data_IF_562756435154
#
_entry.id   IF_562756435154
#
_cell.length_a   1.000
_cell.length_b   1.000
_cell.length_c   1.000
_cell.angle_alpha   90.00
_cell.angle_beta   90.00
_cell.angle_gamma   90.00
#
_symmetry.space_group_name_H-M   'P 1'
#
loop_
_entity.id
_entity.type
_entity.pdbx_description
1 polymer ?
#
# COMPACT_ATOMS: atom_id res chain seq x y z
N UNK A 1 13.32 21.25 11.02
CA UNK A 1 13.72 20.45 9.38
C UNK A 1 13.43 21.23 8.27
N UNK A 2 14.03 21.62 7.35
CA UNK A 2 13.88 22.55 6.07
C UNK A 2 13.21 21.19 5.34
N UNK A 3 12.07 21.42 4.47
CA UNK A 3 11.83 20.58 3.33
C UNK A 3 12.70 20.93 2.19
N UNK A 4 13.83 20.97 2.19
CA UNK A 4 14.80 21.05 0.67
C UNK A 4 14.76 20.09 0.20
N UNK A 5 13.30 19.14 -0.61
CA UNK A 5 13.27 18.51 -1.84
C UNK A 5 13.97 19.48 -3.02
N UNK A 6 15.37 18.96 -3.23
CA UNK A 6 16.44 18.82 -3.89
C UNK A 6 15.39 19.02 -5.14
N UNK A 7 14.09 20.06 -5.81
CA UNK A 7 14.09 20.44 -7.25
C UNK A 7 14.81 19.72 -8.43
N UNK A 8 16.09 19.31 -8.34
CA UNK A 8 16.78 19.27 -9.42
C UNK A 8 17.08 17.04 -9.33
N UNK A 9 16.96 16.47 -7.82
CA UNK A 9 16.99 14.79 -7.88
C UNK A 9 15.31 14.74 -8.34
N UNK A 10 15.63 13.29 -8.93
CA UNK A 10 15.01 12.67 -9.18
C UNK A 10 14.61 11.47 -7.97
N UNK A 11 12.69 11.81 -7.82
CA UNK A 11 12.84 10.93 -6.96
C UNK A 11 11.17 10.08 -7.41
N UNK A 12 11.37 8.82 -6.71
CA UNK A 12 10.29 7.95 -7.67
C UNK A 12 9.60 6.77 -5.94
N UNK A 13 8.25 7.51 -5.86
CA UNK A 13 7.77 7.20 -4.83
C UNK A 13 6.14 7.22 -4.98
N UNK A 14 5.42 6.89 -4.01
CA UNK A 14 4.28 7.21 -4.03
C UNK A 14 3.60 8.59 -3.42
N UNK A 15 2.45 8.85 -4.19
CA UNK A 15 1.69 10.41 -3.68
C UNK A 15 0.46 10.00 -2.70
N UNK A 16 0.60 10.80 -1.62
CA UNK A 16 -0.10 11.05 -0.67
C UNK A 16 -1.43 10.72 -0.71
N UNK A 17 -2.31 11.89 -1.69
CA UNK A 17 -3.44 11.75 -2.04
C UNK A 17 -3.92 10.60 -3.03
N UNK A 18 -3.33 9.56 -3.78
CA UNK A 18 -3.48 8.25 -3.96
C UNK A 18 -3.63 7.41 -2.82
N UNK A 19 -2.87 7.57 -1.93
CA UNK A 19 -2.75 6.18 -1.17
C UNK A 19 -4.19 6.59 0.04
N UNK A 20 -4.30 8.17 -0.16
CA UNK A 20 -5.56 8.65 1.07
C UNK A 20 -6.57 8.32 0.18
N UNK A 21 -7.00 8.11 -1.25
CA UNK A 21 -7.90 7.59 -1.84
C UNK A 21 -8.12 6.31 -1.79
N UNK A 22 -7.28 5.60 -1.93
CA UNK A 22 -7.01 3.84 -1.81
C UNK A 22 -7.40 3.57 -0.34
N UNK A 23 -7.11 4.38 0.53
CA UNK A 23 -7.78 4.14 1.99
C UNK A 23 -8.93 4.40 2.50
N UNK A 24 -9.44 5.48 1.80
CA UNK A 24 -10.62 5.92 1.54
C UNK A 24 -11.89 4.75 1.17
N UNK A 25 -11.19 4.32 -0.37
CA UNK A 25 -12.22 3.12 -1.07
C UNK A 25 -12.22 2.02 -0.64
N UNK A 26 -11.22 1.58 1.10
CA UNK A 26 -11.06 0.36 1.44
C UNK A 26 -11.74 0.64 2.37
N UNK A 27 -12.39 1.66 2.97
CA UNK A 27 -13.09 2.24 4.32
C UNK A 27 -11.64 1.97 5.14
N UNK A 28 -10.77 2.15 5.37
CA UNK A 28 -9.45 2.15 6.36
C UNK A 28 -8.92 2.76 6.41
N UNK A 29 -8.87 3.61 7.81
CA UNK A 29 -7.72 4.46 8.45
C UNK A 29 -6.01 4.15 8.89
N UNK A 30 -5.92 5.14 8.05
CA UNK A 30 -4.30 4.71 7.84
C UNK A 30 -3.18 5.99 8.51
N UNK A 31 -2.70 5.64 9.50
CA UNK A 31 -2.12 6.44 10.29
C UNK A 31 -0.56 6.76 10.13
N UNK A 32 -0.18 6.28 8.57
CA UNK A 32 0.79 6.74 7.93
C UNK A 32 0.81 7.94 7.59
N UNK A 33 -0.32 8.53 6.44
CA UNK A 33 -1.15 9.91 6.51
C UNK A 33 -1.22 10.78 7.43
N UNK A 34 -0.61 12.08 6.93
CA UNK A 34 -0.53 13.64 7.81
C UNK A 34 -0.73 14.70 6.96
N UNK A 35 -1.56 15.42 7.41
CA UNK A 35 -1.67 16.51 6.77
C UNK A 35 -0.71 18.14 7.39
N UNK A 36 -0.43 19.25 6.69
CA UNK A 36 0.00 19.78 7.74
C UNK A 36 -1.11 21.11 7.56
N UNK A 37 -1.02 22.20 8.35
CA UNK A 37 -1.67 23.33 8.30
C UNK A 37 -2.36 24.22 7.41
N UNK A 38 -1.47 23.47 6.18
CA UNK A 38 -1.38 24.28 4.87
C UNK A 38 -2.13 23.02 3.57
N UNK A 39 -2.15 22.02 4.10
CA UNK A 39 -3.29 21.36 3.62
C UNK A 39 -2.50 20.04 2.65
N UNK A 40 -1.31 20.47 3.04
CA UNK A 40 -0.41 19.49 2.28
C UNK A 40 -0.50 17.95 3.02
N UNK A 41 -0.69 17.18 2.09
CA UNK A 41 -0.14 15.61 2.70
C UNK A 41 0.84 15.30 2.31
N UNK A 42 1.31 14.25 3.57
CA UNK A 42 2.44 13.76 3.35
C UNK A 42 2.13 12.05 4.22
N UNK A 43 3.15 11.30 3.42
CA UNK A 43 3.61 9.73 3.89
C UNK A 43 4.60 10.18 5.04
N UNK A 44 4.68 8.49 5.68
CA UNK A 44 5.41 8.44 6.79
C UNK A 44 5.47 6.79 6.18
N UNK A 45 6.83 6.59 5.11
CA UNK A 45 6.85 4.99 4.57
C UNK A 45 6.95 4.44 5.40
N UNK A 46 7.86 4.57 6.52
CA UNK A 46 7.95 3.64 7.78
C UNK A 46 6.76 2.42 8.05
N UNK A 47 5.38 3.29 8.09
CA UNK A 47 4.37 3.02 8.75
C UNK A 47 3.63 1.99 7.40
N UNK A 48 4.12 2.33 6.32
CA UNK A 48 3.59 1.38 4.91
C UNK A 48 3.50 -0.33 5.14
N UNK A 49 4.93 -0.35 6.26
CA UNK A 49 5.50 -1.80 6.36
C UNK A 49 4.35 -2.62 6.74
N UNK A 50 3.40 -2.30 7.62
CA UNK A 50 2.37 -3.55 8.36
C UNK A 50 1.37 -3.33 7.46
N UNK A 51 0.90 -2.57 6.62
CA UNK A 51 -0.19 -3.18 5.36
C UNK A 51 0.85 -3.90 4.32
N UNK A 52 1.83 -3.26 4.19
CA UNK A 52 2.47 -4.40 3.35
C UNK A 52 2.78 -6.03 3.63
N UNK A 53 3.24 -5.89 4.83
CA UNK A 53 3.12 -7.21 5.52
C UNK A 53 1.60 -8.07 5.43
N UNK A 54 0.53 -7.49 5.58
CA UNK A 54 -0.81 -7.95 5.68
C UNK A 54 -1.10 -8.42 4.47
N UNK A 55 -0.96 -7.25 2.89
CA UNK A 55 -1.17 -7.62 1.62
C UNK A 55 -0.48 -9.03 1.13
N UNK A 56 0.55 -9.14 1.44
CA UNK A 56 1.51 -10.34 1.08
C UNK A 56 1.09 -11.62 1.86
N UNK A 57 0.63 -11.84 3.17
CA UNK A 57 0.27 -12.58 4.00
C UNK A 57 -1.20 -12.95 2.82
N UNK A 58 -2.18 -11.95 2.53
CA UNK A 58 -3.21 -12.68 2.18
C UNK A 58 -2.74 -12.67 0.55
N UNK A 59 -2.44 -12.23 -0.31
CA UNK A 59 -2.03 -12.67 -1.60
C UNK A 59 -1.19 -14.32 -1.69
N UNK A 60 -0.41 -14.44 -0.35
CA UNK A 60 0.30 -15.91 -0.13
C UNK A 60 -1.24 -16.39 -0.11
N UNK A 61 -2.35 -16.72 0.76
CA UNK A 61 -3.45 -17.14 0.76
C UNK A 61 -4.13 -17.69 0.23
N UNK A 62 -4.46 -16.46 -1.21
CA UNK A 62 -5.07 -16.96 -2.35
C UNK A 62 -4.10 -17.45 -3.09
N UNK A 63 -2.93 -17.07 -3.10
CA UNK A 63 -2.40 -18.27 -4.31
C UNK A 63 -2.46 -19.36 -3.76
N UNK A 64 -2.58 -20.07 -2.19
CA UNK A 64 -2.57 -21.30 -1.86
C UNK A 64 -4.13 -22.01 -1.88
N UNK A 65 -4.71 -21.25 -1.94
CA UNK A 65 -5.90 -21.51 -2.27
C UNK A 65 -6.25 -21.62 -3.35
N UNK A 66 -5.76 -21.53 -4.68
CA UNK A 66 -6.13 -21.09 -6.26
C UNK A 66 -5.05 -22.21 -6.48
N UNK A 67 -4.09 -22.49 -6.15
CA UNK A 67 -3.44 -23.45 -6.21
C UNK A 67 -3.77 -25.12 -5.93
N UNK A 68 -4.16 -25.41 -4.76
CA UNK A 68 -5.37 -26.16 -4.39
C UNK A 68 -6.69 -26.55 -5.38
N UNK A 69 -7.32 -25.31 -5.60
CA UNK A 69 -8.34 -25.68 -6.83
C UNK A 69 -7.95 -25.82 -7.90
N UNK A 70 -6.85 -25.36 -8.56
CA UNK A 70 -6.42 -26.26 -10.00
C UNK A 70 -5.86 -27.23 -9.82
N UNK A 71 -5.10 -28.19 -8.87
CA UNK A 71 -5.02 -29.12 -8.41
C UNK A 71 -6.44 -30.27 -8.30
N UNK A 72 -7.06 -29.87 -8.01
CA UNK A 72 -7.99 -30.57 -7.92
C UNK A 72 -9.02 -30.36 -9.36
N UNK A 73 -8.92 -29.34 -9.79
CA UNK A 73 -9.46 -29.37 -11.69
C UNK A 73 -8.96 -30.14 -12.27
N UNK A 74 -7.34 -30.66 -12.09
CA UNK A 74 -6.62 -31.41 -12.86
C UNK A 74 -6.67 -32.90 -12.55
N UNK A 75 -6.89 -33.30 -11.30
CA UNK A 75 -7.13 -34.35 -11.20
C UNK A 75 -8.95 -34.89 -11.48
N UNK A 76 -9.47 -34.23 -11.75
CA UNK A 76 -10.50 -34.53 -12.32
C UNK A 76 -11.12 -34.88 -13.44
N UNK A 77 -9.85 -34.09 -14.20
CA UNK A 77 -10.02 -34.31 -16.13
C UNK A 77 -8.74 -35.66 -16.46
#
# INVERSE_FOLDING_TARGET
IKDEFDETTRSDGLIAQEVQAVCDSLGVQFNGINETSQGKLGLQYGLLVSPLIAAVQELSSRNESLAARIATLEEAS
#
